data_IF_678689783622
#
_entry.id   IF_678689783622
#
_cell.length_a   1.000
_cell.length_b   1.000
_cell.length_c   1.000
_cell.angle_alpha   90.00
_cell.angle_beta   90.00
_cell.angle_gamma   90.00
#
_symmetry.space_group_name_H-M   'P 1'
#
loop_
_entity.id
_entity.type
_entity.pdbx_description
1 polymer ?
#
# COMPACT_ATOMS: atom_id res chain seq x y z
N UNK A 1 -2.11 13.93 -15.40
CA UNK A 1 -1.87 12.85 -14.24
C UNK A 1 -3.04 11.69 -14.81
N UNK A 2 -2.37 10.63 -14.65
CA UNK A 2 -2.84 9.43 -14.67
C UNK A 2 -2.54 8.29 -13.19
N UNK A 3 -4.09 7.52 -13.25
CA UNK A 3 -3.93 6.79 -11.79
C UNK A 3 -3.86 5.70 -12.39
N UNK A 4 -3.10 4.41 -11.70
CA UNK A 4 -2.81 3.25 -12.03
C UNK A 4 -3.03 2.76 -11.12
N UNK A 5 -4.06 1.51 -11.04
CA UNK A 5 -4.25 0.22 -10.20
C UNK A 5 -3.10 -0.55 -9.83
N UNK A 6 -2.62 -0.83 -8.57
CA UNK A 6 -1.48 -1.61 -8.41
C UNK A 6 -1.90 -3.52 -8.52
N UNK A 7 -1.02 -3.70 -9.57
CA UNK A 7 -1.33 -4.63 -9.99
C UNK A 7 0.55 -5.88 -9.95
N UNK A 8 0.83 -6.95 -9.74
CA UNK A 8 1.88 -7.46 -9.23
C UNK A 8 2.84 -7.20 -8.88
N UNK A 9 4.30 -7.54 -8.86
CA UNK A 9 5.09 -7.11 -7.89
C UNK A 9 5.78 -5.81 -7.52
N UNK A 10 5.76 -5.57 -9.20
CA UNK A 10 6.59 -4.08 -9.54
C UNK A 10 6.06 -2.71 -8.59
N UNK A 11 4.07 -3.15 -9.27
CA UNK A 11 3.31 -2.06 -8.60
C UNK A 11 3.52 -2.00 -7.07
N UNK A 12 3.73 -3.42 -6.30
CA UNK A 12 3.29 -3.48 -4.87
C UNK A 12 4.85 -2.87 -4.41
N UNK A 13 5.74 -3.15 -4.72
CA UNK A 13 7.44 -2.25 -4.31
C UNK A 13 7.11 -0.71 -4.44
N UNK A 14 6.53 -0.82 -5.46
CA UNK A 14 6.05 0.88 -5.96
C UNK A 14 5.60 1.73 -4.91
N UNK A 15 4.21 1.06 -4.78
CA UNK A 15 3.12 1.47 -3.69
C UNK A 15 4.02 1.88 -2.63
N UNK A 16 4.85 0.53 -1.73
CA UNK A 16 5.43 0.66 -0.50
C UNK A 16 6.57 2.10 -0.26
N UNK A 17 7.30 2.77 -1.73
CA UNK A 17 8.15 3.19 -1.60
C UNK A 17 7.56 4.61 -1.46
N UNK A 18 6.01 5.27 -1.93
CA UNK A 18 5.81 5.94 -1.76
C UNK A 18 5.94 7.23 -0.62
N UNK A 19 5.30 6.20 0.93
CA UNK A 19 5.37 7.03 1.91
C UNK A 19 6.51 7.45 2.29
N UNK A 20 7.59 6.35 2.14
CA UNK A 20 9.53 7.00 2.46
C UNK A 20 10.10 7.73 1.08
N UNK A 21 9.19 7.86 0.29
CA UNK A 21 9.53 9.49 -0.42
C UNK A 21 9.22 10.40 0.07
N UNK A 22 7.43 10.46 0.27
CA UNK A 22 6.71 11.54 0.64
C UNK A 22 7.63 11.85 2.40
N UNK A 23 7.70 11.30 3.23
CA UNK A 23 7.78 11.05 4.08
C UNK A 23 9.55 11.03 4.75
N UNK A 24 10.39 11.53 3.97
CA UNK A 24 11.76 11.34 4.15
C UNK A 24 12.26 12.58 5.05
N UNK A 25 11.61 13.52 5.10
CA UNK A 25 12.38 14.64 5.43
C UNK A 25 11.07 15.00 7.36
N UNK A 26 10.52 13.69 7.27
CA UNK A 26 9.94 13.56 8.75
C UNK A 26 10.57 12.94 9.90
N UNK A 27 11.48 13.59 10.83
CA UNK A 27 11.82 13.22 12.08
C UNK A 27 10.86 12.10 12.98
N UNK A 28 9.68 12.30 12.63
CA UNK A 28 8.56 12.01 13.38
C UNK A 28 7.53 10.44 12.70
N UNK A 29 8.16 10.40 11.67
CA UNK A 29 7.46 9.39 10.78
C UNK A 29 8.14 7.79 11.07
N UNK A 30 7.27 6.94 11.85
CA UNK A 30 7.50 5.45 11.91
C UNK A 30 7.19 4.80 10.39
N UNK A 31 7.90 4.47 9.83
CA UNK A 31 7.91 3.49 8.38
C UNK A 31 6.88 2.04 9.00
N UNK A 32 5.80 1.96 9.12
CA UNK A 32 4.74 0.60 8.89
C UNK A 32 5.78 -0.58 8.27
N UNK A 33 5.86 -2.12 8.75
CA UNK A 33 6.64 -2.84 8.05
C UNK A 33 5.35 -3.29 6.95
N UNK A 34 6.13 -3.98 5.45
CA UNK A 34 5.65 -4.12 4.50
C UNK A 34 4.50 -4.95 4.39
N UNK A 35 4.70 -6.24 5.07
CA UNK A 35 4.01 -7.14 5.28
C UNK A 35 2.48 -6.35 5.91
N UNK A 36 2.68 -5.18 7.08
CA UNK A 36 1.17 -4.78 7.53
C UNK A 36 0.37 -4.40 6.86
N UNK A 37 1.13 -3.62 5.64
CA UNK A 37 0.63 -2.86 4.61
C UNK A 37 -0.18 -3.78 3.42
N UNK A 38 1.05 -4.98 3.30
CA UNK A 38 0.26 -6.09 2.27
C UNK A 38 -0.92 -6.49 2.94
N UNK A 39 -0.98 -7.06 4.15
CA UNK A 39 -2.09 -8.16 4.88
C UNK A 39 -3.20 -6.89 4.68
N UNK A 40 -3.42 -5.75 4.19
CA UNK A 40 -4.68 -4.77 4.00
C UNK A 40 -5.19 -5.32 3.49
N UNK A 41 -4.89 -5.57 2.02
CA UNK A 41 -4.89 -5.98 0.59
C UNK A 41 -5.20 -7.27 0.47
N UNK A 42 -5.28 -8.37 1.33
CA UNK A 42 -5.11 -9.51 1.69
C UNK A 42 -6.29 -10.18 1.79
N UNK A 43 -6.94 -10.63 1.04
CA UNK A 43 -8.53 -11.36 1.73
C UNK A 43 -8.83 -12.13 2.07
N UNK A 44 -6.98 -12.70 2.13
CA UNK A 44 -7.53 -13.90 3.15
C UNK A 44 -7.25 -13.33 4.58
N UNK A 45 -6.68 -12.55 4.96
CA UNK A 45 -6.63 -11.25 5.96
C UNK A 45 -6.56 -10.62 6.59
N UNK A 46 -7.38 -10.07 6.03
CA UNK A 46 -8.35 -8.50 6.46
C UNK A 46 -9.78 -9.25 6.13
N UNK A 47 -10.91 -9.46 7.48
CA UNK A 47 -11.83 -9.82 7.41
C UNK A 47 -13.00 -9.26 6.85
N UNK A 48 -12.86 -7.27 6.25
CA UNK A 48 -13.28 -6.52 5.79
C UNK A 48 -13.94 -6.81 3.94
N UNK A 49 -13.23 -8.05 3.52
CA UNK A 49 -13.02 -8.12 2.33
C UNK A 49 -14.22 -9.09 1.92
N UNK A 50 -15.01 -9.46 3.29
CA UNK A 50 -16.31 -10.32 3.09
C UNK A 50 -18.08 -9.48 3.01
N UNK A 51 -17.49 -8.12 3.53
CA UNK A 51 -18.55 -7.04 3.03
C UNK A 51 -18.15 -5.93 2.04
N UNK A 52 -16.70 -6.20 1.06
CA UNK A 52 -16.57 -5.13 0.07
C UNK A 52 -15.24 -5.34 -0.31
N UNK A 53 -14.64 -4.62 -1.38
CA UNK A 53 -13.67 -4.54 -2.13
C UNK A 53 -12.73 -3.31 -2.02
N UNK A 54 -11.15 -3.80 -1.80
CA UNK A 54 -10.15 -2.71 -2.22
C UNK A 54 -9.18 -2.96 -2.79
N UNK A 55 -8.43 -1.77 -4.08
CA UNK A 55 -7.36 -2.33 -4.17
C UNK A 55 -6.14 -1.01 -3.70
N UNK A 56 -5.07 -0.60 -3.91
CA UNK A 56 -4.16 -0.16 -4.08
C UNK A 56 -3.65 0.74 -5.31
N UNK A 57 -4.08 2.44 -5.83
CA UNK A 57 -3.54 3.16 -6.97
C UNK A 57 -2.45 3.95 -6.57
N UNK A 58 -1.31 4.17 -7.46
CA UNK A 58 -0.18 5.12 -7.82
C UNK A 58 -1.28 6.04 -8.82
N UNK A 59 -0.56 7.25 -9.00
CA UNK A 59 -0.18 8.59 -9.24
C UNK A 59 0.49 8.90 -10.23
#
# INVERSE_FOLDING_TARGET
MRIQEVSGKKLKKAFLKVPKILYKEDDTWVCPFDKEIDSIFDPDKNVYFKHGEATRWLL
#
